data_IF_259918739312
#
_entry.id   IF_259918739312
#
_cell.length_a   1.000
_cell.length_b   1.000
_cell.length_c   1.000
_cell.angle_alpha   90.00
_cell.angle_beta   90.00
_cell.angle_gamma   90.00
#
_symmetry.space_group_name_H-M   'P 1'
#
loop_
_entity.id
_entity.type
_entity.pdbx_description
1 polymer ?
#
# COMPACT_ATOMS: atom_id res chain seq x y z
N UNK A 1 -42.35 -12.64 -40.18
CA UNK A 1 -41.34 -11.80 -41.78
C UNK A 1 -40.27 -11.16 -40.39
N UNK A 2 -41.24 -10.37 -39.95
CA UNK A 2 -40.71 -9.34 -38.76
C UNK A 2 -39.25 -9.90 -37.78
N UNK A 3 -39.95 -10.96 -37.52
CA UNK A 3 -39.38 -11.82 -36.09
C UNK A 3 -37.89 -12.28 -37.01
N UNK A 4 -37.56 -12.67 -38.29
CA UNK A 4 -36.52 -13.08 -38.72
C UNK A 4 -35.51 -12.27 -39.32
N UNK A 5 -36.42 -10.69 -39.19
CA UNK A 5 -35.02 -9.43 -39.38
C UNK A 5 -34.45 -9.13 -38.48
N UNK A 6 -35.12 -9.39 -37.19
CA UNK A 6 -34.57 -9.42 -36.04
C UNK A 6 -33.80 -10.08 -35.38
N UNK A 7 -33.94 -11.51 -35.54
CA UNK A 7 -32.84 -12.25 -35.47
C UNK A 7 -31.83 -12.26 -35.91
N UNK A 8 -31.92 -11.75 -37.46
CA UNK A 8 -30.53 -11.71 -38.46
C UNK A 8 -29.83 -10.39 -37.92
N UNK A 9 -30.98 -9.55 -37.67
CA UNK A 9 -29.95 -8.12 -36.43
C UNK A 9 -29.29 -8.75 -35.77
N UNK A 10 -29.44 -9.26 -34.70
CA UNK A 10 -28.59 -9.52 -33.60
C UNK A 10 -27.90 -10.42 -33.47
N UNK A 11 -27.86 -11.58 -34.94
CA UNK A 11 -26.68 -12.25 -35.01
C UNK A 11 -25.89 -11.36 -35.41
N UNK A 12 -25.50 -10.65 -36.49
CA UNK A 12 -24.81 -9.42 -36.70
C UNK A 12 -23.84 -8.73 -35.96
N UNK A 13 -25.18 -8.50 -35.11
CA UNK A 13 -23.98 -7.65 -33.86
C UNK A 13 -23.24 -8.69 -33.26
N UNK A 14 -23.82 -9.99 -32.95
CA UNK A 14 -23.57 -10.82 -31.92
C UNK A 14 -21.63 -10.79 -33.23
N UNK A 15 -22.08 -11.35 -34.62
CA UNK A 15 -20.63 -11.37 -35.07
C UNK A 15 -19.24 -10.05 -35.27
N UNK A 16 -20.36 -9.32 -35.15
CA UNK A 16 -19.34 -7.79 -35.01
C UNK A 16 -18.06 -7.67 -33.82
N UNK A 17 -19.54 -8.08 -33.14
CA UNK A 17 -19.04 -7.78 -31.54
C UNK A 17 -17.72 -9.33 -31.13
N UNK A 18 -17.96 -10.21 -31.82
CA UNK A 18 -17.15 -11.44 -31.50
C UNK A 18 -16.50 -10.86 -32.82
N UNK A 19 -15.99 -10.34 -33.36
CA UNK A 19 -14.60 -10.23 -34.65
C UNK A 19 -13.81 -9.34 -33.97
N UNK A 20 -14.74 -7.92 -32.92
CA UNK A 20 -13.66 -7.12 -32.64
C UNK A 20 -12.88 -7.45 -31.24
N UNK A 21 -13.38 -8.49 -30.39
CA UNK A 21 -12.76 -9.91 -29.42
C UNK A 21 -11.99 -10.42 -29.97
N UNK A 22 -12.01 -11.01 -31.24
CA UNK A 22 -10.95 -11.69 -31.68
C UNK A 22 -9.54 -10.88 -32.40
N UNK A 23 -9.98 -9.67 -32.52
CA UNK A 23 -8.63 -8.64 -32.80
C UNK A 23 -7.97 -7.97 -31.58
N UNK A 24 -8.77 -7.85 -30.32
CA UNK A 24 -8.43 -7.61 -29.29
C UNK A 24 -7.51 -8.23 -28.53
N UNK A 25 -8.00 -9.73 -28.77
CA UNK A 25 -7.17 -10.83 -28.02
C UNK A 25 -5.78 -11.07 -29.03
N UNK A 26 -5.82 -10.55 -30.27
CA UNK A 26 -5.13 -10.94 -31.29
C UNK A 26 -3.71 -9.65 -30.56
N UNK A 27 -4.49 -8.73 -30.57
CA UNK A 27 -3.45 -7.32 -30.21
C UNK A 27 -2.96 -7.80 -28.71
N UNK A 28 -3.23 -8.37 -27.65
CA UNK A 28 -2.98 -8.39 -26.50
C UNK A 28 -1.93 -9.51 -26.33
N UNK A 29 -1.94 -10.63 -27.33
CA UNK A 29 -1.20 -11.67 -27.28
C UNK A 29 0.11 -10.87 -28.07
N UNK A 30 -0.06 -10.51 -29.26
CA UNK A 30 1.16 -9.85 -29.91
C UNK A 30 1.88 -8.91 -28.67
N UNK A 31 1.06 -7.88 -28.05
CA UNK A 31 1.47 -6.92 -27.00
C UNK A 31 2.68 -7.89 -25.68
N UNK A 32 1.84 -9.07 -25.40
CA UNK A 32 2.87 -9.88 -24.38
C UNK A 32 4.06 -10.74 -24.78
N UNK A 33 4.06 -11.34 -26.37
CA UNK A 33 5.02 -11.92 -26.76
C UNK A 33 6.20 -10.32 -27.28
N UNK A 34 5.46 -9.18 -27.63
CA UNK A 34 6.44 -8.28 -27.52
C UNK A 34 6.97 -7.70 -26.26
N UNK A 35 6.27 -7.89 -24.92
CA UNK A 35 7.01 -7.66 -23.94
C UNK A 35 7.68 -8.80 -23.16
N UNK A 36 7.04 -10.19 -23.42
CA UNK A 36 7.92 -11.44 -23.20
C UNK A 36 9.10 -11.16 -24.06
N UNK A 37 9.71 -10.96 -25.32
CA UNK A 37 10.71 -10.76 -25.72
C UNK A 37 11.61 -9.60 -25.32
N UNK A 38 11.21 -8.26 -25.06
CA UNK A 38 11.88 -7.57 -24.14
C UNK A 38 12.34 -8.04 -23.06
N UNK A 39 11.50 -8.85 -22.29
CA UNK A 39 11.92 -9.19 -20.96
C UNK A 39 13.14 -10.36 -21.40
N UNK A 40 12.85 -11.32 -21.86
CA UNK A 40 13.74 -12.40 -22.57
C UNK A 40 15.15 -11.57 -23.42
N UNK A 41 15.03 -10.57 -23.54
CA UNK A 41 16.35 -9.81 -24.00
C UNK A 41 17.23 -9.73 -23.04
N UNK A 42 16.69 -9.67 -21.84
CA UNK A 42 17.81 -9.82 -20.73
C UNK A 42 18.19 -11.04 -20.24
N UNK A 43 17.35 -12.34 -20.87
CA UNK A 43 17.69 -13.54 -20.00
C UNK A 43 18.29 -14.35 -21.63
N UNK A 44 19.39 -14.05 -22.22
CA UNK A 44 20.37 -15.10 -22.49
C UNK A 44 21.71 -15.71 -21.83
N UNK A 45 21.38 -15.88 -20.40
CA UNK A 45 22.43 -16.79 -19.87
C UNK A 45 21.77 -17.74 -19.22
N UNK A 46 22.07 -18.89 -18.70
CA UNK A 46 22.15 -19.86 -18.09
C UNK A 46 21.59 -19.13 -16.63
N UNK A 47 20.95 -20.30 -16.44
CA UNK A 47 20.11 -20.29 -14.28
C UNK A 47 21.72 -20.19 -13.84
N UNK A 48 21.97 -19.24 -12.97
CA UNK A 48 21.92 -19.53 -11.51
C UNK A 48 20.61 -18.83 -10.72
N UNK A 49 20.56 -19.86 -9.75
CA UNK A 49 19.53 -19.18 -8.12
C UNK A 49 20.39 -18.24 -7.79
N UNK A 50 20.26 -16.62 -8.24
CA UNK A 50 20.53 -15.36 -7.16
C UNK A 50 19.41 -15.05 -6.42
N UNK A 51 19.18 -14.98 -5.26
CA UNK A 51 18.46 -14.50 -4.29
C UNK A 51 18.48 -12.79 -4.86
N UNK A 52 17.41 -12.20 -4.95
CA UNK A 52 16.99 -10.74 -5.82
C UNK A 52 18.04 -9.80 -4.85
N UNK A 53 19.19 -9.34 -5.57
CA UNK A 53 19.90 -8.62 -5.15
C UNK A 53 19.73 -7.34 -4.65
N UNK A 54 20.74 -6.74 -3.34
CA UNK A 54 19.94 -5.67 -2.87
C UNK A 54 19.60 -4.26 -3.70
N UNK A 55 20.67 -4.00 -4.46
CA UNK A 55 19.94 -3.10 -5.73
C UNK A 55 18.95 -3.60 -6.86
N UNK A 56 18.45 -4.85 -7.02
CA UNK A 56 17.29 -5.06 -7.52
C UNK A 56 15.97 -4.96 -6.94
N UNK A 57 16.18 -4.75 -5.43
CA UNK A 57 15.18 -4.17 -4.61
C UNK A 57 15.08 -2.85 -4.66
N UNK A 58 16.22 -2.30 -4.58
CA UNK A 58 16.21 -0.73 -4.32
C UNK A 58 15.75 0.07 -5.89
N UNK A 59 16.14 -0.93 -6.98
CA UNK A 59 15.56 -0.35 -8.11
C UNK A 59 14.04 -0.39 -8.49
N UNK A 60 13.83 -1.38 -7.93
CA UNK A 60 11.76 -1.67 -7.78
C UNK A 60 11.09 -0.85 -6.79
N UNK A 61 12.26 -0.24 -5.70
CA UNK A 61 11.51 0.30 -4.60
C UNK A 61 11.37 1.90 -5.56
N UNK A 62 12.11 2.53 -6.12
CA UNK A 62 12.58 3.38 -6.67
C UNK A 62 11.45 3.45 -7.88
N UNK A 63 11.24 2.62 -8.51
CA UNK A 63 10.50 2.51 -9.90
C UNK A 63 9.17 2.57 -9.28
N UNK A 64 8.66 1.64 -8.44
CA UNK A 64 7.41 1.95 -7.16
C UNK A 64 6.93 3.05 -7.20
N UNK A 65 7.68 4.00 -6.26
CA UNK A 65 7.53 5.31 -5.84
C UNK A 65 7.37 6.19 -7.21
N UNK A 66 8.25 5.86 -8.36
CA UNK A 66 8.16 7.01 -9.11
C UNK A 66 6.46 6.82 -9.87
N UNK A 67 6.28 5.47 -10.32
CA UNK A 67 4.59 5.78 -10.49
C UNK A 67 3.66 5.74 -9.65
N UNK A 68 3.69 5.53 -8.62
CA UNK A 68 2.67 5.89 -7.47
C UNK A 68 2.75 7.30 -7.72
N UNK A 69 4.21 8.42 -7.02
CA UNK A 69 3.95 9.44 -7.50
C UNK A 69 3.41 10.24 -8.77
N UNK A 70 3.40 9.45 -9.86
CA UNK A 70 2.68 9.73 -11.26
C UNK A 70 1.40 9.63 -10.88
N UNK A 71 0.84 8.71 -10.60
CA UNK A 71 -0.01 8.29 -10.17
C UNK A 71 -1.30 9.15 -9.05
N UNK A 72 -1.17 9.28 -8.19
CA UNK A 72 -0.72 10.53 -7.52
C UNK A 72 -1.04 11.50 -8.07
N UNK A 73 -0.55 12.23 -8.51
CA UNK A 73 -0.69 14.01 -9.62
C UNK A 73 -2.13 13.82 -10.31
N UNK A 74 -2.16 12.18 -10.77
CA UNK A 74 -3.32 12.16 -11.41
C UNK A 74 -4.61 12.26 -10.90
N UNK A 75 -4.94 11.91 -9.73
CA UNK A 75 -6.02 11.61 -8.39
C UNK A 75 -6.28 12.58 -8.02
N UNK A 76 -5.44 13.79 -8.18
CA UNK A 76 -5.97 14.87 -7.02
C UNK A 76 -6.47 16.01 -7.61
N UNK A 77 -7.82 16.53 -7.40
CA UNK A 77 -8.01 17.81 -8.09
C UNK A 77 -7.35 18.85 -7.19
N UNK A 78 -7.26 19.90 -8.03
CA UNK A 78 -6.65 21.15 -7.24
C UNK A 78 -7.08 21.83 -6.12
N UNK A 79 -8.83 21.21 -5.76
CA UNK A 79 -9.50 21.70 -4.63
C UNK A 79 -9.43 20.64 -3.61
N UNK A 80 -8.77 19.98 -3.33
CA UNK A 80 -8.01 19.35 -2.23
C UNK A 80 -7.51 20.62 -1.27
N UNK A 81 -8.16 21.14 -0.81
CA UNK A 81 -7.92 21.60 0.91
C UNK A 81 -7.28 21.13 1.92
N UNK A 82 -6.16 20.90 1.26
CA UNK A 82 -5.08 20.66 2.39
C UNK A 82 -5.05 21.63 3.52
N UNK A 83 -5.68 21.68 4.73
CA UNK A 83 -5.79 22.77 6.21
C UNK A 83 -4.18 23.24 6.24
N UNK A 84 -3.96 23.98 6.09
CA UNK A 84 -2.64 24.84 6.41
C UNK A 84 -1.81 23.76 7.10
N UNK A 85 -0.62 23.17 7.05
CA UNK A 85 -0.05 21.98 7.88
C UNK A 85 -0.26 22.55 9.38
N UNK A 86 -0.87 21.56 10.11
CA UNK A 86 -0.74 21.71 11.67
C UNK A 86 0.62 21.88 11.83
N UNK A 87 1.38 22.72 12.83
CA UNK A 87 3.10 23.04 13.01
C UNK A 87 2.86 20.89 13.05
N UNK A 88 3.94 20.27 12.88
CA UNK A 88 4.66 18.60 13.32
C UNK A 88 4.19 18.83 14.70
N UNK A 89 3.21 18.16 15.46
CA UNK A 89 3.11 18.09 16.58
C UNK A 89 3.04 16.57 17.14
N UNK A 90 2.49 15.82 16.47
CA UNK A 90 2.55 14.52 16.45
C UNK A 90 3.78 13.84 16.76
N UNK A 91 4.21 14.23 18.04
CA UNK A 91 5.17 12.97 18.15
C UNK A 91 4.64 11.06 18.14
N UNK A 92 5.43 10.54 18.33
CA UNK A 92 5.41 9.18 18.41
C UNK A 92 4.24 8.47 18.78
N UNK A 93 3.44 7.69 18.31
CA UNK A 93 2.18 7.52 18.54
C UNK A 93 2.87 5.30 19.51
N UNK A 94 2.00 5.36 20.71
CA UNK A 94 1.96 4.14 21.36
C UNK A 94 1.88 3.07 20.20
N UNK A 95 2.68 1.93 19.90
CA UNK A 95 2.97 0.86 19.08
C UNK A 95 1.11 0.56 19.44
N UNK A 96 0.08 -0.09 17.70
CA UNK A 96 -1.10 -0.42 17.81
C UNK A 96 -1.79 0.80 18.54
N UNK A 97 -1.81 1.71 18.66
CA UNK A 97 -2.59 2.64 19.35
C UNK A 97 -2.51 4.38 18.62
N UNK A 98 -3.61 4.87 18.88
CA UNK A 98 -3.80 5.91 18.68
C UNK A 98 -2.94 7.37 19.70
N UNK A 99 -2.81 6.78 20.62
CA UNK A 99 -2.40 7.68 21.84
C UNK A 99 -1.13 8.08 21.52
N UNK A 100 -1.03 9.75 21.80
CA UNK A 100 0.32 10.35 21.24
C UNK A 100 1.64 10.22 22.52
N UNK A 101 2.52 9.96 22.22
CA UNK A 101 3.29 9.86 23.58
C UNK A 101 4.72 10.65 22.99
N UNK A 102 5.69 10.44 24.07
CA UNK A 102 7.28 10.90 23.96
C UNK A 102 7.93 9.98 22.57
N UNK A 103 8.81 10.11 22.31
CA UNK A 103 10.01 9.69 21.50
C UNK A 103 10.84 8.87 22.64
N UNK A 104 10.91 8.99 24.15
CA UNK A 104 11.41 8.36 25.27
C UNK A 104 9.98 7.32 25.91
N UNK A 105 8.84 7.42 25.66
CA UNK A 105 8.40 6.42 25.83
C UNK A 105 8.15 5.10 24.16
N UNK A 106 8.07 5.76 23.37
CA UNK A 106 8.92 4.51 22.40
C UNK A 106 9.79 3.71 22.17
N UNK A 107 10.84 4.16 22.82
CA UNK A 107 12.63 3.82 23.40
C UNK A 107 12.04 2.64 24.15
N UNK A 108 11.67 3.21 25.19
CA UNK A 108 11.05 2.17 26.46
C UNK A 108 10.37 1.13 26.15
N UNK A 109 9.52 0.94 25.64
CA UNK A 109 8.69 0.06 25.29
C UNK A 109 9.18 -1.19 24.06
N UNK A 110 9.97 -0.44 23.19
CA UNK A 110 10.86 -1.22 22.43
C UNK A 110 11.89 -2.04 23.39
N UNK A 111 12.39 -1.71 24.82
CA UNK A 111 13.50 -2.26 25.44
C UNK A 111 13.04 -3.25 25.99
N UNK A 112 11.63 -3.37 25.66
CA UNK A 112 11.04 -4.58 26.74
C UNK A 112 10.98 -6.03 25.75
N UNK A 113 11.60 -6.70 26.55
CA UNK A 113 12.19 -8.63 25.52
C UNK A 113 11.03 -8.88 25.11
N UNK A 114 9.95 -8.95 25.84
CA UNK A 114 9.19 -10.03 25.75
C UNK A 114 8.39 -9.79 25.06
N UNK A 115 7.60 -9.85 23.98
CA UNK A 115 6.58 -9.22 22.69
C UNK A 115 5.43 -9.26 23.72
N UNK A 116 4.91 -10.52 24.44
CA UNK A 116 3.48 -10.17 24.96
C UNK A 116 3.10 -9.22 25.92
N UNK A 117 4.40 -9.49 26.87
CA UNK A 117 4.70 -7.97 27.67
C UNK A 117 4.26 -6.77 27.54
N UNK A 118 5.20 -6.54 26.47
CA UNK A 118 5.10 -4.95 25.32
C UNK A 118 3.64 -5.13 25.06
N UNK A 119 2.90 -5.76 24.37
CA UNK A 119 1.93 -5.55 23.70
C UNK A 119 0.64 -5.46 25.03
N UNK A 120 0.72 -6.36 26.13
CA UNK A 120 0.30 -6.10 27.70
C UNK A 120 0.86 -4.31 27.69
N UNK A 121 1.78 -4.28 28.13
CA UNK A 121 1.75 -2.73 28.54
C UNK A 121 1.34 -1.95 27.92
N UNK A 122 1.43 -1.94 26.79
CA UNK A 122 1.30 -0.64 25.79
C UNK A 122 -0.99 -0.43 25.44
N UNK A 123 -0.81 -1.87 25.36
CA UNK A 123 -2.78 -1.58 26.12
C UNK A 123 -2.88 -1.17 26.81
N UNK A 124 -2.51 -1.31 28.31
CA UNK A 124 -2.83 -0.98 29.84
C UNK A 124 -2.21 0.60 29.59
N UNK A 125 -1.19 0.87 29.48
CA UNK A 125 -0.83 2.26 29.45
C UNK A 125 -1.86 3.25 28.46
N UNK A 126 -2.49 3.19 27.22
CA UNK A 126 -2.82 3.24 26.28
C UNK A 126 -4.73 3.34 27.14
N UNK A 127 -5.03 2.07 27.88
CA UNK A 127 -6.68 2.07 28.15
C UNK A 127 -6.01 3.24 29.69
N UNK A 128 -5.27 3.43 30.40
CA UNK A 128 -4.71 4.18 31.29
C UNK A 128 -4.95 5.63 30.83
N UNK A 129 -4.50 6.55 29.77
CA UNK A 129 -4.02 7.70 29.20
C UNK A 129 -6.11 8.10 28.72
N UNK A 130 -6.32 7.05 28.34
CA UNK A 130 -8.18 7.43 27.87
C UNK A 130 -9.01 7.68 29.14
N UNK A 131 -8.72 7.05 29.97
CA UNK A 131 -9.24 7.27 31.21
C UNK A 131 -8.87 8.12 32.43
N UNK A 132 -7.79 8.60 31.86
CA UNK A 132 -7.20 10.46 32.51
C UNK A 132 -6.98 11.30 31.89
N UNK A 133 -8.00 10.97 30.44
CA UNK A 133 -7.81 12.09 29.57
C UNK A 133 -6.82 12.95 28.81
N UNK A 134 -5.89 12.15 29.17
CA UNK A 134 -4.06 12.65 28.59
C UNK A 134 -4.01 13.02 26.84
N UNK A 135 -3.38 14.18 27.46
CA UNK A 135 -3.38 14.88 25.62
C UNK A 135 -2.10 13.69 25.09
N UNK A 136 -1.05 14.13 26.02
CA UNK A 136 0.31 13.01 25.77
C UNK A 136 0.79 12.22 26.64
N UNK A 137 1.01 10.96 26.38
CA UNK A 137 2.16 10.30 27.52
C UNK A 137 3.62 10.48 27.16
N UNK A 138 3.79 10.95 28.78
CA UNK A 138 5.65 11.17 28.90
C UNK A 138 5.64 10.19 29.54
N UNK A 139 7.10 9.58 29.72
CA UNK A 139 8.10 8.91 30.72
C UNK A 139 7.26 8.68 32.06
N UNK A 140 7.00 9.39 32.20
CA UNK A 140 6.57 9.63 34.05
C UNK A 140 5.28 9.43 34.10
N UNK A 141 3.85 9.64 33.47
CA UNK A 141 3.09 8.45 33.41
C UNK A 141 3.16 7.63 32.99
N UNK A 142 4.13 6.71 31.59
CA UNK A 142 4.27 5.47 31.20
C UNK A 142 4.73 4.77 32.60
N UNK A 143 5.93 5.27 33.05
CA UNK A 143 6.31 4.42 34.67
C UNK A 143 4.91 4.11 35.46
N UNK A 144 4.53 5.05 35.95
CA UNK A 144 2.89 5.21 37.07
C UNK A 144 2.13 3.77 36.31
N UNK A 145 1.77 3.67 35.23
CA UNK A 145 0.98 3.51 34.29
C UNK A 145 1.57 2.00 33.78
N UNK A 146 2.78 1.54 33.92
CA UNK A 146 3.51 0.60 33.74
C UNK A 146 3.71 -0.45 34.72
N UNK A 147 3.39 0.03 35.65
CA UNK A 147 3.93 -1.04 37.18
C UNK A 147 2.51 -1.64 37.45
N UNK A 148 2.49 -2.79 37.92
CA UNK A 148 1.78 -3.69 38.21
C UNK A 148 1.62 -4.12 39.68
#
# INVERSE_FOLDING_TARGET
MSEQIHLQERLTDVEERLTNVESLLVSINQKLELNARLSSGAQRHQEPEVAPTADSAEALKQWVTDYVSMRLQQLVPETCVHPAEAPVQDGPFLDNTNVPCTEEVVHRVKRIPIPFVREMVVQRVAENARAAKIERVDIEFFEKAATF
#
